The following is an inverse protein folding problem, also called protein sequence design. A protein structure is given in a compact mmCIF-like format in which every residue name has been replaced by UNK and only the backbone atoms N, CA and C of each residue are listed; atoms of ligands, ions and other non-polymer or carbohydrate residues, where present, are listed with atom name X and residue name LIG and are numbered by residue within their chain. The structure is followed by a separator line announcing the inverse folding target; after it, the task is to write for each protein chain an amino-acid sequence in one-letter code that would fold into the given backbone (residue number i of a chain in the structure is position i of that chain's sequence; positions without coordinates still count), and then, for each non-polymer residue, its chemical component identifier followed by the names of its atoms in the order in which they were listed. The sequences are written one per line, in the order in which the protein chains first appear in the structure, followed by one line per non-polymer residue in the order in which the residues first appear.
data_IF_986165873960
#
_entry.id   IF_986165873960
#
_cell.length_a   1.000
_cell.length_b   1.000
_cell.length_c   1.000
_cell.angle_alpha   90.00
_cell.angle_beta   90.00
_cell.angle_gamma   90.00
#
_symmetry.space_group_name_H-M   'P 1'
#
loop_
_entity.id
_entity.type
_entity.pdbx_description
1 polymer ?
#
# COMPACT_ATOMS: atom_id res chain seq x y z
N UNK A 1 4.84 9.05 -13.19
CA UNK A 1 3.90 9.59 -12.55
C UNK A 1 3.82 8.89 -11.27
N UNK A 2 3.21 9.34 -10.14
CA UNK A 2 2.66 8.89 -9.45
C UNK A 2 1.36 8.62 -9.06
N UNK A 3 1.25 7.16 -8.72
CA UNK A 3 -0.38 6.65 -8.85
C UNK A 3 -1.23 7.76 -7.74
N UNK A 4 -2.40 7.73 -7.89
CA UNK A 4 -3.47 8.05 -6.88
C UNK A 4 -3.83 7.10 -5.70
N UNK A 5 -4.39 8.02 -4.51
CA UNK A 5 -4.55 7.51 -3.43
C UNK A 5 -5.61 6.22 -3.46
N UNK A 6 -6.73 5.94 -4.37
CA UNK A 6 -7.58 5.17 -4.85
C UNK A 6 -6.91 3.82 -5.17
N UNK A 7 -5.90 3.66 -5.86
CA UNK A 7 -5.41 3.06 -6.29
C UNK A 7 -4.23 2.34 -5.18
N UNK A 8 -3.73 3.15 -4.50
CA UNK A 8 -3.01 2.74 -3.28
C UNK A 8 -3.49 1.94 -2.12
N UNK A 9 -5.04 2.95 -2.16
CA UNK A 9 -5.49 2.13 -0.99
C UNK A 9 -6.06 0.26 -1.77
N UNK A 10 -6.17 0.55 -2.69
CA UNK A 10 -7.10 -1.19 -3.67
C UNK A 10 -5.70 -1.95 -3.71
N UNK A 11 -3.85 -1.37 -3.51
CA UNK A 11 -2.58 -2.24 -3.51
C UNK A 11 -2.90 -2.52 -2.33
N UNK A 12 -3.05 -2.10 -1.28
CA UNK A 12 -2.88 -2.11 0.87
C UNK A 12 -4.12 -3.20 0.99
N UNK A 13 -5.25 -3.05 0.25
CA UNK A 13 -6.34 -4.35 0.00
C UNK A 13 -6.48 -5.17 -0.60
N UNK A 14 -5.51 -5.57 -0.97
CA UNK A 14 -4.92 -6.75 -2.27
C UNK A 14 -5.89 -7.09 -3.39
N UNK A 15 -6.56 -5.74 -3.68
CA UNK A 15 -7.73 -6.25 -4.51
C UNK A 15 -7.12 -5.81 -5.75
N UNK A 16 -5.86 -5.03 -5.86
CA UNK A 16 -5.35 -5.04 -7.72
C UNK A 16 -5.01 -5.96 -8.39
N UNK A 17 -4.50 -6.25 -10.05
CA UNK A 17 -4.55 -7.56 -10.69
C UNK A 17 -2.79 -7.23 -10.05
N UNK A 18 -2.30 -9.04 -10.40
CA UNK A 18 -0.93 -8.91 -10.11
C UNK A 18 0.14 -8.12 -10.92
N UNK A 19 -0.55 -7.73 -12.22
CA UNK A 19 0.24 -6.52 -13.57
C UNK A 19 0.37 -5.43 -12.58
N UNK A 20 -0.71 -4.75 -12.23
CA UNK A 20 -0.83 -3.23 -11.57
C UNK A 20 -0.10 -3.48 -10.31
N UNK A 21 -0.52 -4.40 -9.59
CA UNK A 21 0.60 -4.69 -8.13
C UNK A 21 2.37 -4.43 -8.46
N UNK A 22 2.44 -5.03 -9.48
CA UNK A 22 4.20 -5.22 -9.41
C UNK A 22 4.37 -3.75 -9.82
N UNK A 23 3.54 -3.05 -10.91
CA UNK A 23 3.61 -2.28 -11.48
C UNK A 23 4.21 -1.18 -10.21
N UNK A 24 3.42 -0.93 -9.17
CA UNK A 24 3.60 -0.26 -8.04
C UNK A 24 4.42 -0.47 -7.36
N UNK A 25 4.82 -1.50 -7.21
CA UNK A 25 6.42 -2.74 -6.16
C UNK A 25 7.62 -1.64 -6.96
N UNK A 26 7.61 -1.73 -8.08
CA UNK A 26 8.53 -1.08 -9.16
C UNK A 26 8.26 0.48 -8.68
N UNK A 27 7.47 1.04 -9.17
CA UNK A 27 7.05 2.40 -8.55
C UNK A 27 7.84 2.86 -7.25
N UNK A 28 7.46 1.73 -6.29
CA UNK A 28 7.61 1.96 -4.70
C UNK A 28 9.13 2.21 -4.68
N UNK A 29 10.08 0.99 -5.43
CA UNK A 29 11.64 1.49 -5.41
C UNK A 29 12.17 2.63 -5.55
N UNK A 30 11.90 3.41 -6.73
CA UNK A 30 12.16 4.94 -6.72
C UNK A 30 11.41 5.96 -6.45
N UNK A 31 10.02 5.74 -5.73
CA UNK A 31 9.19 6.92 -5.71
C UNK A 31 9.11 6.84 -4.03
N UNK A 32 10.17 8.51 -3.03
CA UNK A 32 9.78 7.78 -2.07
C UNK A 32 8.31 8.61 -1.39
N UNK A 33 8.19 9.46 -2.16
CA UNK A 33 6.74 10.18 -1.62
C UNK A 33 5.70 9.06 -1.17
N UNK A 34 5.64 7.95 -2.71
CA UNK A 34 4.71 7.26 -2.91
C UNK A 34 4.87 6.18 -1.69
N UNK A 35 6.02 5.94 -1.39
CA UNK A 35 6.36 5.02 -0.24
C UNK A 35 5.82 5.12 1.24
N UNK A 36 6.24 6.53 1.67
CA UNK A 36 5.66 7.35 2.21
C UNK A 36 4.29 7.10 2.44
N UNK A 37 3.75 7.80 1.54
CA UNK A 37 1.70 7.58 1.48
C UNK A 37 1.50 6.58 1.62
N UNK A 38 2.04 5.12 1.43
CA UNK A 38 1.50 3.97 1.37
C UNK A 38 1.74 3.41 2.70
N UNK A 39 2.66 4.35 3.67
CA UNK A 39 3.39 3.39 5.03
C UNK A 39 1.83 4.04 5.60
N UNK A 40 2.09 5.35 5.31
CA UNK A 40 0.54 6.24 5.75
C UNK A 40 -0.76 6.06 6.05
N UNK A 41 -1.13 5.29 5.27
CA UNK A 41 -2.49 4.79 4.94
C UNK A 41 -2.78 3.33 5.05
N UNK A 42 -1.63 2.55 5.13
CA UNK A 42 -2.02 1.07 5.82
C UNK A 42 -1.72 1.67 7.48
N UNK A 43 -0.65 2.46 7.86
CA UNK A 43 -1.41 2.45 9.55
C UNK A 43 -2.76 3.42 10.04
N UNK A 44 -3.17 3.76 8.92
CA UNK A 44 -4.85 4.13 9.07
C UNK A 44 -5.87 3.29 9.02
N UNK A 45 -5.64 2.07 8.38
CA UNK A 45 -6.82 1.18 8.34
C UNK A 45 -6.80 0.56 10.07
N UNK A 46 -7.98 0.67 10.52
CA UNK A 46 -8.11 0.22 11.62
C UNK A 46 -8.27 -1.49 11.81
N UNK A 47 -8.34 -2.01 10.40
CA UNK A 47 -8.41 -3.57 10.28
C UNK A 47 -6.99 -4.20 10.27
N UNK A 48 -6.17 -3.34 9.54
CA UNK A 48 -4.81 -4.11 9.58
C UNK A 48 -4.04 -3.67 11.29
N UNK A 49 -4.55 -2.88 12.04
CA UNK A 49 -4.01 -3.35 13.80
C UNK A 49 -4.22 -4.70 14.24
N UNK A 50 -5.84 -5.22 14.09
CA UNK A 50 -5.54 -6.37 14.69
C UNK A 50 -4.95 -7.77 14.36
N UNK A 51 -4.08 -7.13 13.55
CA UNK A 51 -3.26 -8.37 12.72
C UNK A 51 -1.96 -8.05 13.68
N UNK A 52 -1.05 -7.37 13.58
CA UNK A 52 -0.14 -6.83 14.47
C UNK A 52 -0.21 -6.92 15.64
N UNK A 53 -1.13 -7.24 15.72
CA UNK A 53 -1.21 -7.65 17.12
C UNK A 53 -1.28 -8.60 18.04
N UNK A 54 -1.33 -9.82 17.50
CA UNK A 54 -1.49 -11.31 17.38
C UNK A 54 0.13 -12.35 17.10
N UNK A 55 1.35 -11.54 17.11
CA UNK A 55 2.79 -11.75 17.13
C UNK A 55 3.55 -11.18 18.20
N UNK A 56 2.82 -11.10 19.62
CA UNK A 56 3.70 -10.74 20.86
C UNK A 56 3.11 -12.08 22.01
#
# INVERSE_FOLDING_TARGET
MCPDEMELSRFLARSLPGARTRALEDHFDLCRDCRQLVFALAGLDPALETLVRLDV
#
